data_IF_423282402851
#
_entry.id   IF_423282402851
#
_cell.length_a   1.000
_cell.length_b   1.000
_cell.length_c   1.000
_cell.angle_alpha   90.00
_cell.angle_beta   90.00
_cell.angle_gamma   90.00
#
_symmetry.space_group_name_H-M   'P 1'
#
loop_
_entity.id
_entity.type
_entity.pdbx_description
1 polymer ?
#
# COMPACT_ATOMS: atom_id res chain seq x y z
N UNK A 1 -10.06 -3.32 16.80
CA UNK A 1 -10.75 -4.53 16.06
C UNK A 1 -10.76 -3.77 14.67
N UNK A 2 -10.79 -4.90 13.33
CA UNK A 2 -10.89 -4.35 11.75
C UNK A 2 -12.53 -4.18 11.87
N UNK A 3 -12.94 -3.47 10.83
CA UNK A 3 -14.14 -3.23 10.73
C UNK A 3 -14.61 -1.88 11.27
N UNK A 4 -13.73 -1.53 12.40
CA UNK A 4 -14.32 -0.53 13.85
C UNK A 4 -13.41 1.01 13.36
N UNK A 5 -12.51 1.03 12.54
CA UNK A 5 -11.34 2.15 12.75
C UNK A 5 -12.03 3.50 12.21
N UNK A 6 -13.56 3.27 11.45
CA UNK A 6 -14.17 4.69 11.48
C UNK A 6 -14.82 5.32 12.91
N UNK A 7 -15.49 4.26 13.67
CA UNK A 7 -15.71 4.87 14.81
C UNK A 7 -14.28 5.09 15.78
N UNK A 8 -13.11 4.15 16.07
CA UNK A 8 -11.86 4.57 16.87
C UNK A 8 -11.21 5.08 16.22
N UNK A 9 -11.81 6.07 14.87
CA UNK A 9 -10.72 7.33 14.18
C UNK A 9 -9.65 7.60 15.05
N UNK A 10 -10.08 8.05 16.19
CA UNK A 10 -9.15 9.17 17.22
C UNK A 10 -7.75 8.21 17.87
N UNK A 11 -8.42 7.15 18.15
CA UNK A 11 -7.82 6.05 18.55
C UNK A 11 -5.96 5.45 17.51
N UNK A 12 -7.15 5.37 16.11
CA UNK A 12 -5.63 5.09 15.21
C UNK A 12 -4.44 6.47 14.50
N UNK A 13 -5.34 7.41 14.88
CA UNK A 13 -4.95 8.59 14.77
C UNK A 13 -3.93 8.81 15.42
N UNK A 14 -3.98 8.63 16.67
CA UNK A 14 -3.25 8.44 17.95
C UNK A 14 -1.87 7.73 17.92
N UNK A 15 -1.90 6.18 17.53
CA UNK A 15 -1.13 5.22 17.07
C UNK A 15 -0.58 5.86 16.07
N UNK A 16 -0.51 6.21 14.98
CA UNK A 16 0.03 6.64 13.72
C UNK A 16 1.01 8.17 14.32
N UNK A 17 0.58 8.76 15.79
CA UNK A 17 1.19 9.78 15.83
C UNK A 17 2.35 9.33 16.36
N UNK A 18 2.21 8.21 17.70
CA UNK A 18 3.33 7.80 18.19
C UNK A 18 4.27 6.84 17.53
N UNK A 19 3.58 6.43 16.49
CA UNK A 19 4.78 6.07 15.18
C UNK A 19 5.22 7.15 14.54
N UNK A 20 5.07 8.21 14.06
CA UNK A 20 5.73 9.13 13.82
C UNK A 20 6.57 9.74 14.78
N UNK A 21 6.63 9.22 15.95
CA UNK A 21 7.66 10.35 16.53
C UNK A 21 8.74 9.42 17.46
N UNK A 22 8.82 8.02 16.54
CA UNK A 22 9.93 7.06 17.03
C UNK A 22 10.88 7.35 16.01
N UNK A 23 10.72 7.64 14.77
CA UNK A 23 11.64 7.68 14.12
C UNK A 23 11.32 9.00 12.91
N UNK A 24 12.68 8.87 11.96
CA UNK A 24 12.40 10.07 11.12
C UNK A 24 12.21 9.38 9.98
N UNK A 25 10.69 8.97 9.46
CA UNK A 25 10.18 8.93 8.02
C UNK A 25 10.31 9.64 7.12
N UNK A 26 10.72 9.25 5.89
CA UNK A 26 10.99 9.73 4.64
C UNK A 26 10.07 9.08 3.53
N UNK A 27 9.62 7.69 3.48
CA UNK A 27 8.73 7.32 2.95
C UNK A 27 7.52 6.25 3.85
N UNK A 28 6.45 6.70 3.50
CA UNK A 28 5.73 6.03 4.05
C UNK A 28 4.63 4.93 3.37
N UNK A 29 4.08 3.98 3.03
CA UNK A 29 2.96 3.55 2.25
C UNK A 29 1.76 3.60 3.15
N UNK A 30 0.70 3.52 2.25
CA UNK A 30 -0.70 3.45 2.90
C UNK A 30 -1.46 2.97 1.49
N UNK A 31 -2.74 2.22 2.22
CA UNK A 31 -3.67 2.05 1.46
C UNK A 31 -4.21 3.15 0.35
N UNK A 32 -4.37 3.17 -1.26
CA UNK A 32 -5.05 4.12 -2.21
C UNK A 32 -5.99 5.30 -1.47
N UNK A 33 -6.13 6.10 -2.17
CA UNK A 33 -7.37 6.85 -1.73
C UNK A 33 -8.87 6.74 -2.10
N UNK A 34 -8.76 5.19 -3.02
CA UNK A 34 -9.55 4.72 -3.71
C UNK A 34 -10.14 3.80 -3.00
N UNK A 35 -9.13 3.18 -2.31
CA UNK A 35 -10.08 1.97 -1.61
C UNK A 35 -11.27 2.21 -0.87
N UNK A 36 -11.95 0.88 -1.11
CA UNK A 36 -13.45 1.33 -1.03
C UNK A 36 -13.54 0.46 0.54
N UNK A 37 -12.45 -0.26 0.94
CA UNK A 37 -12.46 -0.73 2.57
C UNK A 37 -12.40 0.67 3.81
N UNK A 38 -13.41 0.53 4.41
CA UNK A 38 -13.71 1.58 5.26
C UNK A 38 -12.64 1.88 6.39
N UNK A 39 -11.56 0.69 6.76
CA UNK A 39 -10.77 0.91 8.04
C UNK A 39 -9.30 1.24 6.87
N UNK A 40 -9.54 0.93 5.60
CA UNK A 40 -7.97 1.56 4.67
C UNK A 40 -8.46 3.16 4.84
N UNK A 41 -9.70 3.24 4.04
CA UNK A 41 -10.16 4.96 3.77
C UNK A 41 -9.85 5.60 5.46
N UNK A 42 -9.57 5.63 6.61
CA UNK A 42 -9.60 5.81 7.93
C UNK A 42 -7.63 6.22 7.90
N UNK A 43 -7.14 4.81 7.96
CA UNK A 43 -5.77 4.47 8.01
C UNK A 43 -4.96 5.64 6.91
N UNK A 44 -5.59 5.72 5.45
CA UNK A 44 -5.32 6.46 4.42
C UNK A 44 -5.25 8.24 4.86
N UNK A 45 -6.56 8.34 5.63
CA UNK A 45 -6.67 9.82 5.87
C UNK A 45 -5.86 10.04 6.94
N UNK A 46 -5.67 9.45 7.81
CA UNK A 46 -5.29 10.22 9.12
C UNK A 46 -3.63 9.82 8.83
N UNK A 47 -2.68 9.10 8.08
CA UNK A 47 -1.18 9.35 7.46
C UNK A 47 -1.31 10.27 6.64
N UNK A 48 -2.32 11.17 5.77
CA UNK A 48 -2.00 12.22 5.08
C UNK A 48 -2.01 13.33 6.61
N UNK A 49 -2.46 13.25 7.22
CA UNK A 49 -2.56 14.32 8.52
C UNK A 49 -1.14 14.12 9.16
N UNK A 50 -0.29 13.22 9.54
CA UNK A 50 0.55 13.16 10.49
C UNK A 50 1.63 12.93 9.81
N UNK A 51 1.64 12.34 8.90
CA UNK A 51 3.11 11.87 7.90
C UNK A 51 3.25 13.19 7.14
N UNK A 52 3.08 14.71 7.45
CA UNK A 52 3.34 15.62 6.78
C UNK A 52 4.42 16.06 5.42
N UNK A 53 5.79 15.53 6.90
CA UNK A 53 7.26 15.50 5.88
C UNK A 53 7.42 14.24 5.11
N UNK A 54 6.88 13.36 5.16
CA UNK A 54 7.41 12.50 4.53
C UNK A 54 6.59 12.04 3.06
N UNK A 55 7.29 11.38 2.26
CA UNK A 55 6.42 10.93 0.60
C UNK A 55 5.65 10.11 1.22
N UNK A 56 4.43 10.09 0.46
CA UNK A 56 3.34 9.14 0.59
C UNK A 56 2.97 8.04 -0.36
N UNK A 57 3.00 6.98 -0.73
CA UNK A 57 2.26 6.04 -1.91
C UNK A 57 1.48 5.23 -1.46
N UNK A 58 0.28 5.55 -1.80
CA UNK A 58 -0.68 4.57 -1.82
C UNK A 58 -0.71 3.10 -2.76
N UNK A 59 -0.37 2.06 -2.20
CA UNK A 59 -0.06 0.94 -2.18
C UNK A 59 -1.64 0.00 -3.23
N UNK A 60 -2.02 -0.56 -4.37
CA UNK A 60 -3.32 -0.75 -4.63
C UNK A 60 -3.47 -2.27 -3.99
N UNK A 61 -4.42 -2.40 -3.92
CA UNK A 61 -5.62 -3.46 -3.68
C UNK A 61 -6.50 -3.95 -4.71
N UNK A 62 -5.93 -4.58 -5.75
CA UNK A 62 -7.33 -4.54 -7.01
C UNK A 62 -8.94 -5.13 -6.78
N UNK A 63 -9.06 -6.03 -5.98
CA UNK A 63 -10.21 -6.32 -5.37
C UNK A 63 -11.17 -5.42 -4.37
N UNK A 64 -10.25 -4.18 -3.97
CA UNK A 64 -11.00 -3.17 -3.28
C UNK A 64 -10.66 -1.85 -4.21
N UNK A 65 -10.03 -1.98 -5.26
CA UNK A 65 -9.91 -0.59 -5.93
C UNK A 65 -10.37 -0.97 -7.56
N UNK A 66 -11.94 -0.33 -7.34
CA UNK A 66 -12.92 -0.17 -8.77
C UNK A 66 -12.27 1.29 -9.59
N UNK A 67 -11.91 2.04 -8.75
CA UNK A 67 -11.41 3.33 -9.71
C UNK A 67 -10.22 3.32 -9.18
N UNK A 68 -9.03 3.27 -9.79
CA UNK A 68 -7.31 3.29 -9.63
C UNK A 68 -6.70 4.23 -10.74
N UNK A 69 -6.05 5.04 -9.78
CA UNK A 69 -4.70 5.87 -10.76
C UNK A 69 -3.63 5.16 -10.03
N UNK A 70 -2.76 5.01 -11.31
CA UNK A 70 -1.20 4.49 -10.46
C UNK A 70 -0.50 5.32 -11.42
N UNK A 71 0.49 5.93 -10.40
CA UNK A 71 1.80 6.76 -11.47
C UNK A 71 2.86 6.94 -11.07
N UNK A 72 3.32 6.18 -10.11
CA UNK A 72 4.56 5.64 -9.24
C UNK A 72 4.59 4.66 -9.87
N UNK A 73 5.93 3.63 -9.94
CA UNK A 73 6.24 2.10 -10.19
C UNK A 73 7.69 1.85 -10.30
N UNK A 74 7.93 1.00 -9.70
CA UNK A 74 8.73 0.18 -8.76
C UNK A 74 9.13 -0.96 -9.56
N UNK A 75 10.27 -0.81 -10.20
CA UNK A 75 10.83 -2.32 -11.14
C UNK A 75 10.82 -3.13 -10.08
N UNK A 76 10.07 -4.83 -9.91
CA UNK A 76 10.18 -5.61 -9.75
C UNK A 76 11.73 -6.70 -10.20
N UNK A 77 13.02 -7.51 -9.48
CA UNK A 77 13.33 -8.66 -9.67
C UNK A 77 12.25 -9.70 -8.97
N UNK A 78 12.28 -10.99 -9.55
CA UNK A 78 12.22 -12.44 -9.36
C UNK A 78 12.15 -12.38 -7.95
N UNK A 79 13.06 -12.11 -7.22
CA UNK A 79 13.72 -12.76 -5.94
C UNK A 79 12.55 -11.59 -5.23
N UNK A 80 12.00 -10.69 -5.53
CA UNK A 80 10.63 -9.66 -4.94
C UNK A 80 9.83 -9.84 -4.67
N UNK A 81 9.63 -10.70 -6.34
CA UNK A 81 7.48 -11.30 -6.48
C UNK A 81 7.97 -12.46 -5.39
N UNK A 82 8.95 -13.70 -5.33
CA UNK A 82 8.68 -14.78 -4.36
C UNK A 82 8.56 -13.78 -3.17
N UNK A 83 9.13 -13.48 -2.63
CA UNK A 83 9.41 -12.65 -1.08
C UNK A 83 8.06 -12.36 -0.89
N UNK A 84 7.51 -11.08 -1.57
CA UNK A 84 6.03 -10.96 -1.69
C UNK A 84 4.96 -11.82 -1.11
N UNK A 85 5.04 -13.31 -2.21
CA UNK A 85 4.34 -14.32 -2.28
C UNK A 85 4.73 -14.92 -1.15
N UNK A 86 5.49 -15.37 -0.50
CA UNK A 86 5.68 -16.04 0.68
C UNK A 86 5.09 -15.03 2.47
N UNK A 87 5.49 -13.87 1.82
CA UNK A 87 4.96 -13.08 2.94
C UNK A 87 3.68 -12.88 2.60
N UNK A 88 2.74 -12.87 2.01
CA UNK A 88 1.29 -13.51 2.13
C UNK A 88 0.90 -14.29 2.45
N UNK A 89 1.38 -16.02 2.08
CA UNK A 89 1.59 -16.98 2.57
C UNK A 89 1.37 -16.87 4.04
N UNK A 90 1.91 -15.88 4.80
CA UNK A 90 2.07 -16.09 6.35
C UNK A 90 0.68 -15.68 6.69
N UNK A 91 -0.39 -15.08 5.83
CA UNK A 91 -1.65 -14.74 6.46
C UNK A 91 -2.64 -16.09 6.42
N UNK A 92 -2.54 -16.59 7.79
CA UNK A 92 -3.33 -18.00 7.13
C UNK A 92 -4.73 -17.10 7.33
N UNK A 93 -5.18 -16.77 7.30
CA UNK A 93 -6.84 -15.82 8.02
C UNK A 93 -7.35 -15.52 6.67
N UNK A 94 -6.49 -15.47 5.73
CA UNK A 94 -6.62 -14.42 4.62
C UNK A 94 -6.82 -15.75 3.28
N UNK A 95 -6.11 -17.14 3.70
CA UNK A 95 -6.02 -17.65 2.52
C UNK A 95 -6.84 -18.63 1.75
N UNK A 96 -8.13 -18.47 2.01
CA UNK A 96 -9.34 -19.21 1.19
C UNK A 96 -10.05 -17.90 0.47
N UNK A 97 -9.31 -16.85 0.25
CA UNK A 97 -10.07 -15.73 -0.92
C UNK A 97 -9.22 -15.93 -1.95
N UNK A 98 -9.61 -15.71 -3.35
CA UNK A 98 -8.87 -15.68 -4.65
C UNK A 98 -8.18 -14.81 -4.85
N UNK A 99 -8.07 -13.18 -4.34
CA UNK A 99 -7.02 -12.66 -4.44
C UNK A 99 -5.47 -13.22 -3.27
N UNK A 100 -5.49 -13.98 -2.91
CA UNK A 100 -3.72 -14.71 -2.36
C UNK A 100 -4.00 -15.61 -3.59
N UNK A 101 -4.39 -15.76 -4.25
CA UNK A 101 -3.80 -17.25 -5.07
C UNK A 101 -2.44 -16.74 -5.79
N UNK A 102 -1.65 -17.21 -5.88
CA UNK A 102 -0.14 -17.10 -5.89
C UNK A 102 -0.32 -16.94 -7.99
N UNK A 103 -0.61 -17.43 -8.51
CA UNK A 103 -0.84 -16.62 -10.11
C UNK A 103 -1.78 -15.68 -10.26
N UNK A 104 -2.54 -15.19 -9.64
CA UNK A 104 -3.45 -13.76 -9.22
C UNK A 104 -2.21 -12.57 -8.53
N UNK A 105 -1.63 -12.72 -7.96
CA UNK A 105 -0.53 -12.01 -7.44
C UNK A 105 0.39 -11.86 -8.34
N UNK A 106 1.30 -13.14 -9.31
CA UNK A 106 1.68 -13.03 -10.30
C UNK A 106 1.70 -12.25 -11.46
N UNK A 107 0.19 -12.39 -12.06
CA UNK A 107 -0.20 -11.61 -12.78
C UNK A 107 -0.26 -9.90 -12.70
N UNK A 108 -0.75 -9.92 -11.29
CA UNK A 108 -0.64 -7.98 -10.83
C UNK A 108 0.71 -7.72 -11.38
N UNK A 109 1.58 -8.31 -10.84
CA UNK A 109 3.02 -7.41 -10.68
C UNK A 109 3.67 -7.89 -12.26
N UNK A 110 3.16 -8.61 -13.02
CA UNK A 110 3.71 -8.96 -14.19
C UNK A 110 2.84 -7.82 -15.10
N UNK A 111 1.57 -7.21 -14.95
CA UNK A 111 0.62 -5.95 -15.30
C UNK A 111 1.18 -5.18 -15.49
N UNK A 112 1.99 -4.62 -14.32
CA UNK A 112 2.52 -3.57 -14.22
C UNK A 112 3.97 -3.23 -14.11
N UNK A 113 4.59 -4.44 -14.80
CA UNK A 113 5.76 -4.72 -15.20
C UNK A 113 5.96 -4.43 -16.63
N UNK A 114 4.62 -5.34 -17.81
CA UNK A 114 4.15 -4.72 -19.28
C UNK A 114 4.38 -2.56 -18.85
N UNK A 115 3.84 -2.26 -18.38
CA UNK A 115 3.27 -0.43 -18.49
C UNK A 115 4.85 -0.07 -18.06
N UNK A 116 5.69 -0.65 -17.40
CA UNK A 116 6.80 -0.23 -17.04
C UNK A 116 8.17 -0.42 -18.02
N UNK A 117 7.81 -1.72 -19.04
CA UNK A 117 8.73 -2.16 -19.96
C UNK A 117 9.45 -3.03 -19.80
N UNK A 118 9.59 -3.53 -18.06
CA UNK A 118 10.30 -4.11 -17.15
C UNK A 118 9.51 -5.64 -17.20
N UNK A 119 10.15 -6.88 -16.56
CA UNK A 119 9.71 -7.96 -16.38
C UNK A 119 8.31 -7.99 -15.33
N UNK A 120 8.75 -7.34 -14.20
CA UNK A 120 7.25 -6.67 -12.76
C UNK A 120 7.74 -5.80 -12.72
N UNK A 121 6.89 -5.34 -11.84
CA UNK A 121 6.71 -3.74 -11.35
C UNK A 121 5.23 -3.77 -10.00
N UNK A 122 5.67 -2.82 -9.26
CA UNK A 122 4.50 -2.73 -8.58
C UNK A 122 4.01 -0.91 -8.99
N UNK A 123 2.59 -0.84 -8.76
CA UNK A 123 1.99 0.22 -8.91
C UNK A 123 1.69 1.15 -7.84
N UNK A 124 1.92 2.29 -7.71
CA UNK A 124 1.38 3.08 -6.60
C UNK A 124 0.81 4.64 -7.03
N UNK A 125 -0.09 4.90 -6.48
CA UNK A 125 -1.01 6.23 -6.24
C UNK A 125 0.54 7.20 -5.57
N UNK A 126 0.44 7.97 -6.31
CA UNK A 126 1.45 8.78 -5.45
C UNK A 126 0.59 9.87 -4.80
N UNK A 127 0.38 10.07 -3.83
CA UNK A 127 -1.14 11.02 -2.68
C UNK A 127 0.32 12.12 -2.74
N UNK A 128 1.23 11.53 -2.24
CA UNK A 128 2.06 12.72 -1.75
C UNK A 128 4.09 12.80 -2.53
N UNK A 129 4.67 13.73 -3.06
CA UNK A 129 5.83 13.14 -3.13
C UNK A 129 6.62 14.53 -3.08
N UNK A 130 7.94 13.89 -1.57
CA UNK A 130 8.59 15.15 -1.05
C UNK A 130 10.02 14.93 -2.00
N UNK A 131 10.63 15.88 -2.65
CA UNK A 131 11.66 15.78 -3.65
C UNK A 131 12.62 15.72 -3.18
N UNK A 132 12.60 16.73 -1.84
CA UNK A 132 14.14 16.93 -1.13
C UNK A 132 14.69 15.93 -0.08
N UNK A 133 14.06 14.65 -0.49
CA UNK A 133 14.43 13.74 0.33
C UNK A 133 15.06 12.23 -0.85
N UNK A 134 15.00 12.91 -1.95
CA UNK A 134 15.54 11.99 -3.24
C UNK A 134 16.67 12.40 -3.59
N UNK A 135 17.29 13.79 -3.21
CA UNK A 135 18.15 14.82 -4.00
C UNK A 135 19.92 14.30 -2.68
#
# INVERSE_FOLDING_TARGET
NTRYFPRDRQEILQVLHDYSRKENYNLVFTPTTTDIHQDHGVVTTEAKRIFRKCTLLGYELPWNNLDISLNCFIPLEKRHVKKKIHALECYNTQKKHPYFDKKFLESVVKMRGVQLSTPFAEGFETIKMRLDQLI
#
